data_IF_095808841611
#
_entry.id   IF_095808841611
#
_cell.length_a   1.000
_cell.length_b   1.000
_cell.length_c   1.000
_cell.angle_alpha   90.00
_cell.angle_beta   90.00
_cell.angle_gamma   90.00
#
_symmetry.space_group_name_H-M   'P 1'
#
loop_
_entity.id
_entity.type
_entity.pdbx_description
1 polymer ?
#
# COMPACT_ATOMS: atom_id res chain seq x y z
N UNK A 1 0.50 -0.67 -9.05
CA UNK A 1 0.61 0.90 -9.05
C UNK A 1 -0.70 1.71 -9.28
N UNK A 2 -0.64 2.97 -8.01
CA UNK A 2 -2.36 3.10 -8.14
C UNK A 2 -1.89 4.50 -7.84
N UNK A 3 -3.07 5.84 -8.26
CA UNK A 3 -2.79 7.42 -8.10
C UNK A 3 -3.97 7.52 -6.90
N UNK A 4 -3.92 8.18 -6.73
CA UNK A 4 -4.65 9.51 -5.75
C UNK A 4 -5.12 9.57 -6.43
N UNK A 5 -6.79 9.75 -5.86
CA UNK A 5 -7.66 10.62 -7.15
C UNK A 5 -7.88 12.27 -6.68
N UNK A 6 -7.75 12.63 -5.53
CA UNK A 6 -7.28 14.09 -5.39
C UNK A 6 -5.61 14.23 -5.16
N UNK A 7 -5.13 13.77 -4.25
CA UNK A 7 -4.04 14.35 -4.04
C UNK A 7 -2.70 13.91 -4.85
N UNK A 8 -1.44 14.56 -5.23
CA UNK A 8 -0.59 14.00 -6.23
C UNK A 8 0.46 13.30 -5.56
N UNK A 9 -0.32 11.92 -5.43
CA UNK A 9 0.34 10.67 -5.08
C UNK A 9 0.59 9.65 -5.85
N UNK A 10 1.31 8.70 -5.20
CA UNK A 10 1.48 7.59 -6.27
C UNK A 10 1.98 6.53 -5.21
N UNK A 11 1.29 5.46 -5.51
CA UNK A 11 1.46 4.20 -4.75
C UNK A 11 2.59 2.83 -6.09
N UNK A 12 3.80 2.43 -5.37
CA UNK A 12 3.96 1.71 -6.89
C UNK A 12 4.32 0.62 -5.34
N UNK A 13 4.26 -0.91 -5.84
CA UNK A 13 4.91 -2.14 -4.94
C UNK A 13 6.01 -2.49 -6.07
N UNK A 14 7.41 -3.14 -5.53
CA UNK A 14 8.06 -3.88 -5.96
C UNK A 14 7.64 -5.14 -6.48
N UNK A 15 8.76 -6.04 -7.05
CA UNK A 15 8.46 -7.66 -7.31
C UNK A 15 8.27 -8.19 -5.78
N UNK A 16 8.74 -7.49 -4.65
CA UNK A 16 8.70 -8.67 -3.42
C UNK A 16 7.78 -7.88 -2.87
N UNK A 17 7.58 -7.09 -1.48
CA UNK A 17 7.05 -6.63 -0.63
C UNK A 17 7.05 -5.65 -0.19
N UNK A 18 7.58 -4.48 -0.60
CA UNK A 18 8.02 -3.13 -0.49
C UNK A 18 6.94 -2.40 -1.46
N UNK A 19 6.31 -1.52 -0.90
CA UNK A 19 5.26 -0.12 -1.26
C UNK A 19 6.00 0.72 -0.88
N UNK A 20 6.23 2.02 -2.27
CA UNK A 20 6.52 2.88 -2.27
C UNK A 20 5.56 3.92 -2.72
N UNK A 21 5.60 5.25 -2.06
CA UNK A 21 4.52 5.92 -2.11
C UNK A 21 5.22 7.73 -2.52
N UNK A 22 5.05 7.94 -3.74
CA UNK A 22 5.76 9.62 -4.26
C UNK A 22 4.99 10.34 -4.51
N UNK A 23 5.54 11.88 -3.68
CA UNK A 23 4.61 12.74 -4.42
C UNK A 23 4.99 13.07 -6.34
N UNK A 24 4.47 13.12 -7.26
CA UNK A 24 4.58 12.15 -8.36
C UNK A 24 4.92 13.90 -9.11
N UNK A 25 4.62 15.27 -8.36
CA UNK A 25 4.45 16.35 -9.02
C UNK A 25 6.19 17.04 -8.51
N UNK A 26 6.16 16.74 -7.05
CA UNK A 26 7.22 17.33 -6.25
C UNK A 26 8.42 15.88 -6.68
N UNK A 27 8.19 15.16 -6.96
CA UNK A 27 9.17 14.14 -7.89
C UNK A 27 9.95 13.74 -6.66
N UNK A 28 9.31 13.53 -5.20
CA UNK A 28 10.38 12.85 -4.33
C UNK A 28 9.43 11.78 -3.43
N UNK A 29 9.78 11.28 -2.90
CA UNK A 29 9.00 9.55 -2.40
C UNK A 29 9.04 10.16 -1.28
N UNK A 30 7.97 9.94 -0.70
CA UNK A 30 7.02 10.25 0.28
C UNK A 30 7.58 9.34 1.75
N UNK A 31 7.28 7.81 1.38
CA UNK A 31 7.46 7.01 2.14
C UNK A 31 7.99 5.53 1.42
N UNK A 32 7.96 4.86 2.10
CA UNK A 32 8.70 3.05 1.78
C UNK A 32 8.74 2.21 3.02
N UNK A 33 7.67 1.36 3.13
CA UNK A 33 7.92 0.35 4.04
C UNK A 33 7.18 -0.70 3.25
N UNK A 34 7.89 -1.78 3.65
CA UNK A 34 7.33 -3.42 3.83
C UNK A 34 5.74 -3.76 3.80
N UNK A 35 4.98 -4.26 2.85
CA UNK A 35 3.72 -4.61 2.99
C UNK A 35 3.79 -6.00 4.03
N UNK A 36 4.83 -6.83 4.11
CA UNK A 36 5.13 -7.73 5.53
C UNK A 36 3.68 -8.99 5.12
N UNK A 37 4.19 -9.26 3.73
CA UNK A 37 3.74 -10.48 2.96
C UNK A 37 5.02 -11.75 3.35
N UNK A 38 4.61 -13.00 3.30
CA UNK A 38 5.46 -13.68 3.46
C UNK A 38 6.50 -13.74 2.35
N UNK A 39 8.06 -14.66 2.35
CA UNK A 39 8.85 -14.85 1.69
C UNK A 39 8.33 -15.59 0.10
N UNK A 40 8.67 -15.67 -0.82
CA UNK A 40 7.94 -16.52 -1.86
C UNK A 40 6.48 -15.62 -2.56
N UNK A 41 5.48 -14.84 -1.72
CA UNK A 41 4.73 -14.05 -2.25
C UNK A 41 5.14 -12.48 -2.76
N UNK A 42 3.71 -12.22 -3.50
CA UNK A 42 4.08 -10.22 -4.06
C UNK A 42 2.80 -9.65 -3.68
N UNK A 43 2.98 -8.44 -3.89
CA UNK A 43 2.18 -7.59 -4.30
C UNK A 43 1.07 -7.51 -5.42
N UNK A 44 0.09 -8.29 -5.20
CA UNK A 44 -0.88 -8.10 -6.56
C UNK A 44 -1.55 -6.97 -6.94
N UNK A 45 -2.12 -6.60 -6.15
CA UNK A 45 -2.69 -5.41 -6.46
C UNK A 45 -3.02 -4.17 -5.26
N UNK A 46 -3.01 -3.00 -5.00
CA UNK A 46 -3.02 -1.82 -4.51
C UNK A 46 -4.51 -0.86 -4.89
N UNK A 47 -4.71 -0.48 -3.89
CA UNK A 47 -5.85 1.04 -3.61
C UNK A 47 -6.11 1.95 -2.72
N UNK A 48 -6.07 3.00 -3.46
CA UNK A 48 -6.15 4.32 -2.17
C UNK A 48 -8.07 3.76 -1.80
N UNK A 49 -8.27 3.79 -0.05
CA UNK A 49 -9.94 3.77 -0.15
C UNK A 49 -9.47 4.93 0.99
N UNK A 50 -11.10 5.37 1.13
CA UNK A 50 -11.69 6.35 1.85
C UNK A 50 -10.75 8.03 1.51
N UNK A 51 -10.43 8.05 0.01
CA UNK A 51 -9.67 9.04 -0.30
C UNK A 51 -10.51 10.70 -0.32
N UNK A 52 -11.06 10.46 -0.01
CA UNK A 52 -12.13 12.13 0.17
C UNK A 52 -12.09 12.35 1.90
N UNK A 53 -11.88 11.39 2.68
CA UNK A 53 -11.89 12.05 4.18
C UNK A 53 -10.09 11.52 4.56
N UNK A 54 -10.15 10.32 5.57
CA UNK A 54 -8.68 10.08 5.62
C UNK A 54 -8.59 8.96 5.17
N UNK A 55 -7.76 9.03 4.23
CA UNK A 55 -7.18 7.86 3.32
C UNK A 55 -6.75 6.58 3.57
N UNK A 56 -6.97 5.80 3.68
CA UNK A 56 -5.82 4.17 3.60
C UNK A 56 -5.32 4.05 2.43
N UNK A 57 -4.23 3.54 2.45
CA UNK A 57 -3.72 2.45 1.35
C UNK A 57 -3.91 0.80 1.68
N UNK A 58 -4.90 0.37 0.90
CA UNK A 58 -4.80 -0.82 0.95
C UNK A 58 -4.56 -1.63 -0.02
N UNK A 59 -3.27 -3.00 0.48
CA UNK A 59 -2.62 -3.99 -0.59
C UNK A 59 -3.54 -5.16 -0.64
N UNK A 60 -3.53 -6.31 -1.87
CA UNK A 60 -3.83 -7.13 -2.05
C UNK A 60 -2.59 -7.87 -2.26
N UNK A 61 -2.55 -8.92 -1.43
CA UNK A 61 -0.99 -9.92 -1.61
C UNK A 61 -1.33 -11.28 -2.54
N UNK A 62 -0.64 -12.33 -2.83
CA UNK A 62 -0.22 -13.31 -3.64
C UNK A 62 -0.59 -14.35 -2.29
N UNK A 63 -0.76 -14.45 -1.33
CA UNK A 63 -0.67 -14.91 0.01
C UNK A 63 -2.09 -15.10 0.05
N UNK A 64 -3.16 -14.12 -0.35
CA UNK A 64 -4.77 -14.14 -0.11
C UNK A 64 -4.88 -13.44 0.74
N UNK A 65 -3.98 -12.27 0.96
CA UNK A 65 -4.17 -11.27 2.59
C UNK A 65 -4.60 -10.03 1.63
N UNK A 66 -5.47 -9.27 2.61
CA UNK A 66 -5.72 -7.89 2.49
C UNK A 66 -4.85 -7.54 3.69
N UNK A 67 -4.18 -6.45 3.16
CA UNK A 67 -3.56 -5.19 4.63
C UNK A 67 -3.65 -3.80 4.41
N UNK A 68 -4.25 -3.22 5.37
CA UNK A 68 -4.94 -1.76 5.11
C UNK A 68 -3.57 -0.79 5.83
N UNK A 69 -3.29 0.11 5.30
CA UNK A 69 -2.11 0.88 6.10
C UNK A 69 -2.69 2.07 6.18
N UNK A 70 -2.48 2.87 7.32
CA UNK A 70 -2.84 4.57 7.66
C UNK A 70 -1.59 5.07 7.51
N UNK A 71 -1.78 6.33 7.65
CA UNK A 71 -0.30 7.62 7.52
C UNK A 71 0.34 6.87 6.51
N UNK A 72 0.40 6.14 5.18
CA UNK A 72 1.08 5.83 4.62
C UNK A 72 1.94 6.22 3.67
N UNK A 73 1.87 8.05 3.91
CA UNK A 73 2.88 8.77 3.58
C UNK A 73 3.63 9.39 4.43
N UNK A 74 3.67 8.67 5.43
CA UNK A 74 5.20 9.09 6.10
C UNK A 74 6.11 7.50 6.29
N UNK A 75 7.06 7.57 6.24
CA UNK A 75 8.41 7.05 6.62
C UNK A 75 8.36 6.46 8.24
N UNK A 76 8.06 7.26 8.88
CA UNK A 76 7.63 6.87 10.55
C UNK A 76 6.40 6.87 11.29
N UNK A 77 5.50 6.60 10.32
CA UNK A 77 4.16 6.87 11.24
C UNK A 77 3.34 6.15 10.32
N UNK A 78 3.98 5.09 9.20
CA UNK A 78 3.03 4.27 8.44
C UNK A 78 2.85 3.09 9.53
N UNK A 79 1.44 2.55 9.64
CA UNK A 79 0.77 1.45 10.60
C UNK A 79 -0.06 1.10 10.03
N UNK A 80 -0.18 -0.41 10.19
CA UNK A 80 -1.04 -1.70 9.97
C UNK A 80 -2.13 -1.29 10.33
N UNK A 81 -3.56 -0.67 9.79
CA UNK A 81 -4.55 -0.70 10.34
C UNK A 81 -5.29 -1.82 10.72
N UNK A 82 -5.75 -2.54 9.60
CA UNK A 82 -6.08 -3.84 9.39
C UNK A 82 -5.77 -4.71 8.48
N UNK A 83 -5.72 -6.50 8.67
CA UNK A 83 -5.22 -7.48 7.95
C UNK A 83 -6.31 -8.28 8.05
N UNK A 84 -6.79 -9.11 6.96
CA UNK A 84 -7.62 -10.39 6.89
C UNK A 84 -7.29 -10.71 5.74
N UNK A 85 -7.17 -12.47 5.96
CA UNK A 85 -7.46 -13.03 5.05
C UNK A 85 -8.67 -13.49 3.79
N UNK A 86 -8.66 -12.56 2.63
CA UNK A 86 -9.79 -12.34 1.75
C UNK A 86 -9.81 -14.03 0.49
N UNK A 87 -8.72 -14.65 0.32
CA UNK A 87 -8.47 -16.00 -0.10
C UNK A 87 -7.96 -17.07 0.69
N UNK A 88 -9.01 -17.95 0.91
CA UNK A 88 -8.52 -19.33 1.40
C UNK A 88 -7.94 -20.46 1.20
N UNK A 89 -8.01 -20.47 -0.21
CA UNK A 89 -7.72 -21.80 -1.24
C UNK A 89 -6.80 -21.05 -2.34
N UNK A 90 -5.67 -21.47 -3.01
CA UNK A 90 -4.69 -21.05 -3.66
C UNK A 90 -4.94 -21.99 -4.67
#
# INVERSE_FOLDING_TARGET
>A
MTFHQFEDQLAVADNGNTVYVWDWKKQSRLSKFSNGNPEGSKISDMKFINEDDQGFLMTGSSDGVIRVYRNYDSDEQVELASSWRALTHM
#
